data_IF_736876338519
#
_entry.id   IF_736876338519
#
_cell.length_a   1.000
_cell.length_b   1.000
_cell.length_c   1.000
_cell.angle_alpha   90.00
_cell.angle_beta   90.00
_cell.angle_gamma   90.00
#
_symmetry.space_group_name_H-M   'P 1'
#
loop_
_entity.id
_entity.type
_entity.pdbx_description
1 polymer ?
#
# COMPACT_ATOMS: atom_id res chain seq x y z
N UNK A 1 4.60 10.11 -0.95
CA UNK A 1 5.51 9.36 -0.42
C UNK A 1 3.61 9.32 0.48
N UNK A 2 3.54 9.85 1.16
CA UNK A 2 2.09 10.66 2.14
C UNK A 2 1.27 10.24 1.03
N UNK A 3 0.70 11.00 -0.11
CA UNK A 3 0.05 10.54 -1.34
C UNK A 3 0.00 9.49 -1.93
N UNK A 4 1.25 8.51 -2.21
CA UNK A 4 0.86 7.09 -2.82
C UNK A 4 0.40 6.33 -1.68
N UNK A 5 0.69 6.39 -0.41
CA UNK A 5 -0.02 5.84 1.09
C UNK A 5 -1.71 5.92 0.64
N UNK A 6 -1.96 7.33 0.61
CA UNK A 6 -3.17 7.58 1.12
C UNK A 6 -4.13 6.95 -0.08
N UNK A 7 -3.47 6.97 -1.52
CA UNK A 7 -4.10 6.49 -2.89
C UNK A 7 -4.22 5.09 -2.41
N UNK A 8 -3.11 4.32 -2.30
CA UNK A 8 -3.23 2.74 -1.90
C UNK A 8 -4.25 2.80 -0.43
N UNK A 9 -4.07 3.02 0.41
CA UNK A 9 -5.54 2.66 1.37
C UNK A 9 -6.83 3.35 0.74
N UNK A 10 -6.99 4.09 -0.32
CA UNK A 10 -8.42 4.50 -0.46
C UNK A 10 -8.87 3.35 -1.64
N UNK A 11 -7.99 2.83 -2.63
CA UNK A 11 -8.37 1.52 -3.15
C UNK A 11 -8.38 0.35 -2.71
N UNK A 12 -7.47 0.26 -1.46
CA UNK A 12 -7.92 -0.92 -0.30
C UNK A 12 -9.36 -0.71 0.03
N UNK A 13 -9.31 -2.30 0.70
CA UNK A 13 -11.11 -2.95 1.57
C UNK A 13 -11.09 -1.79 2.87
N UNK A 14 -9.65 -1.34 3.05
CA UNK A 14 -10.50 -0.49 4.31
C UNK A 14 -10.54 1.18 3.88
N UNK A 15 -10.86 1.19 2.84
CA UNK A 15 -10.87 2.98 2.81
C UNK A 15 -12.26 3.60 3.88
N UNK A 16 -12.89 3.30 4.70
CA UNK A 16 -14.01 3.73 4.97
C UNK A 16 -13.26 3.85 6.71
N UNK A 17 -11.91 3.22 6.83
CA UNK A 17 -11.79 3.10 8.28
C UNK A 17 -10.90 4.46 8.36
N UNK A 18 -10.64 5.04 9.45
CA UNK A 18 -10.47 6.32 9.37
C UNK A 18 -8.80 6.55 9.62
N UNK A 19 -7.93 5.27 10.20
CA UNK A 19 -6.24 5.07 10.00
C UNK A 19 -6.25 3.71 9.08
N UNK A 20 -5.97 3.83 8.39
CA UNK A 20 -4.97 2.92 7.43
C UNK A 20 -3.84 2.37 7.66
N UNK A 21 -3.27 1.11 8.22
CA UNK A 21 -1.99 0.50 8.35
C UNK A 21 -1.37 -0.03 6.53
N UNK A 22 -0.60 1.02 6.27
CA UNK A 22 0.15 0.69 4.80
C UNK A 22 1.74 0.23 4.97
N UNK A 23 1.60 -0.62 4.14
CA UNK A 23 3.34 -1.03 4.32
C UNK A 23 4.29 -0.71 3.15
N UNK A 24 5.04 0.16 3.60
CA UNK A 24 5.66 0.97 2.27
C UNK A 24 7.12 -0.39 2.59
N UNK A 25 7.87 -0.41 0.94
CA UNK A 25 9.45 -0.91 1.11
C UNK A 25 9.93 -0.48 -0.30
N UNK A 26 10.79 -0.54 -0.34
CA UNK A 26 11.85 -0.66 -1.63
C UNK A 26 11.57 -2.09 -2.73
N UNK A 27 11.35 -1.68 -3.99
CA UNK A 27 10.98 -2.85 -4.89
C UNK A 27 11.56 -4.15 -4.44
N UNK A 28 13.30 -3.85 -4.20
CA UNK A 28 14.33 -5.11 -3.78
C UNK A 28 13.74 -5.69 -2.99
N UNK A 29 13.16 -5.67 -1.80
CA UNK A 29 12.82 -6.65 -0.83
C UNK A 29 11.03 -7.41 -0.80
N UNK A 30 10.28 -6.96 -1.63
CA UNK A 30 9.28 -7.94 -2.49
C UNK A 30 9.60 -9.30 -3.41
N UNK A 31 9.16 -10.28 -2.78
CA UNK A 31 9.05 -11.12 -3.42
C UNK A 31 7.95 -11.93 -4.01
N UNK A 32 7.63 -12.54 -5.29
CA UNK A 32 6.56 -12.98 -5.63
C UNK A 32 7.13 -14.71 -5.35
N UNK A 33 6.57 -15.61 -4.44
CA UNK A 33 6.56 -17.12 -4.42
C UNK A 33 6.60 -17.35 -5.91
N UNK A 34 7.45 -18.50 -6.49
CA UNK A 34 6.81 -19.77 -7.03
C UNK A 34 5.65 -20.20 -7.07
N UNK A 35 4.71 -20.25 -8.36
CA UNK A 35 3.78 -20.62 -7.77
C UNK A 35 2.41 -19.85 -7.41
N UNK A 36 2.81 -18.64 -6.89
CA UNK A 36 1.78 -17.77 -6.64
C UNK A 36 0.67 -17.43 -7.72
N UNK A 37 -0.57 -17.41 -7.06
CA UNK A 37 -1.34 -16.39 -7.65
C UNK A 37 -1.16 -14.70 -8.36
N UNK A 38 -1.36 -14.09 -9.43
CA UNK A 38 -1.35 -13.19 -9.89
C UNK A 38 -1.83 -12.15 -9.11
N UNK A 39 -0.71 -11.33 -8.07
CA UNK A 39 -1.13 -10.56 -7.06
C UNK A 39 -0.44 -10.68 -5.82
N UNK A 40 -0.07 -12.42 -5.46
CA UNK A 40 0.51 -12.59 -4.16
C UNK A 40 1.67 -12.19 -4.41
N UNK A 41 2.10 -11.16 -3.27
CA UNK A 41 3.58 -10.76 -2.59
C UNK A 41 3.81 -11.26 -1.34
N UNK A 42 5.08 -11.31 -0.98
CA UNK A 42 5.73 -11.08 0.34
C UNK A 42 6.94 -10.32 0.23
N UNK A 43 6.63 -9.77 1.45
CA UNK A 43 7.49 -9.06 1.67
C UNK A 43 8.80 -8.97 3.22
N UNK A 44 9.88 -8.81 2.48
CA UNK A 44 11.05 -9.29 3.33
C UNK A 44 10.95 -8.30 4.52
N UNK A 45 11.26 -7.30 4.04
CA UNK A 45 11.26 -6.35 5.33
C UNK A 45 10.21 -4.96 4.66
N UNK A 46 9.54 -4.21 5.45
CA UNK A 46 8.88 -3.28 4.96
C UNK A 46 8.52 -1.85 6.92
N UNK A 47 7.96 -1.07 6.60
CA UNK A 47 7.52 0.11 7.31
C UNK A 47 6.22 0.08 6.98
N UNK A 48 5.89 0.18 8.62
CA UNK A 48 4.40 0.61 8.24
C UNK A 48 3.84 1.91 9.07
N UNK A 49 2.76 2.26 7.81
CA UNK A 49 2.82 3.97 7.74
C UNK A 49 1.20 3.96 8.14
N UNK A 50 0.83 4.47 9.25
CA UNK A 50 -0.55 5.26 9.04
C UNK A 50 -1.14 6.26 8.44
N UNK A 51 -1.86 6.12 7.69
CA UNK A 51 -2.08 7.15 6.62
C UNK A 51 -3.89 7.00 6.54
N UNK A 52 -4.54 8.58 6.76
CA UNK A 52 -5.80 8.68 6.46
C UNK A 52 -6.30 8.03 5.27
N UNK A 53 -7.16 8.02 4.95
CA UNK A 53 -7.21 7.15 3.07
C UNK A 53 -8.01 8.70 2.43
N UNK A 54 -7.37 9.08 1.33
CA UNK A 54 -7.59 10.39 0.92
C UNK A 54 -7.53 10.26 -0.50
N UNK A 55 -8.48 10.82 -1.62
CA UNK A 55 -8.47 11.13 -3.25
C UNK A 55 -7.98 12.39 -3.49
N UNK A 56 -6.79 12.67 -2.81
CA UNK A 56 -6.29 13.89 -3.47
C UNK A 56 -5.49 14.06 -4.48
N UNK A 57 -6.17 13.77 -5.73
CA UNK A 57 -5.71 14.01 -7.18
C UNK A 57 -6.68 15.39 -7.55
N UNK A 58 -5.59 16.01 -7.41
CA UNK A 58 -5.75 17.11 -8.39
C UNK A 58 -5.18 17.35 -9.51
N UNK A 59 -5.56 16.65 -10.55
CA UNK A 59 -4.91 16.26 -11.82
C UNK A 59 -4.90 17.72 -12.49
N UNK A 60 -2.98 18.15 -12.44
CA UNK A 60 -2.42 19.48 -12.89
C UNK A 60 -2.40 18.60 -14.35
#
# INVERSE_FOLDING_TARGET
>A
MLEAAQLAAFFSQAKEQPKVAVNYTNKKFVNKPKGAVAGLVSLSSFKTILVEPKHSLERI
#
